data_IF_938273729747
#
_entry.id   IF_938273729747
#
_cell.length_a   1.000
_cell.length_b   1.000
_cell.length_c   1.000
_cell.angle_alpha   90.00
_cell.angle_beta   90.00
_cell.angle_gamma   90.00
#
_symmetry.space_group_name_H-M   'P 1'
#
loop_
_entity.id
_entity.type
_entity.pdbx_description
1 polymer ?
#
# COMPACT_ATOMS: atom_id res chain seq x y z
N UNK A 1 6.58 6.14 -21.54
CA UNK A 1 8.21 5.89 -21.30
C UNK A 1 9.16 4.53 -21.26
N UNK A 2 9.57 3.94 -22.23
CA UNK A 2 10.74 2.60 -21.92
C UNK A 2 11.58 3.06 -21.00
N UNK A 3 11.84 2.54 -20.02
CA UNK A 3 12.68 2.36 -18.60
C UNK A 3 14.13 1.70 -19.11
N UNK A 4 15.09 1.65 -19.04
CA UNK A 4 16.24 1.04 -19.26
C UNK A 4 16.79 -0.19 -18.32
N UNK A 5 16.55 1.02 -17.20
CA UNK A 5 17.24 0.50 -15.85
C UNK A 5 16.17 0.34 -14.92
N UNK A 6 16.42 -0.96 -13.83
CA UNK A 6 15.26 -1.49 -12.92
C UNK A 6 15.30 -0.15 -11.97
N UNK A 7 16.12 0.58 -11.39
CA UNK A 7 16.59 1.27 -10.47
C UNK A 7 15.70 2.66 -10.76
N UNK A 8 15.50 3.00 -12.05
CA UNK A 8 14.94 4.86 -12.29
C UNK A 8 13.30 4.05 -12.57
N UNK A 9 12.73 3.22 -12.95
CA UNK A 9 11.28 2.64 -12.58
C UNK A 9 11.17 2.36 -11.23
N UNK A 10 12.21 1.62 -10.12
CA UNK A 10 11.87 1.53 -8.66
C UNK A 10 11.79 3.10 -8.03
N UNK A 11 12.68 4.16 -8.69
CA UNK A 11 12.29 5.37 -7.91
C UNK A 11 11.26 5.73 -8.18
N UNK A 12 10.60 5.97 -9.57
CA UNK A 12 9.12 6.38 -10.02
C UNK A 12 8.38 5.78 -9.19
N UNK A 13 8.09 4.03 -9.00
CA UNK A 13 7.33 3.80 -8.47
C UNK A 13 7.22 4.30 -6.79
N UNK A 14 8.34 4.20 -5.94
CA UNK A 14 8.31 4.79 -4.98
C UNK A 14 7.86 6.58 -4.56
N UNK A 15 8.10 6.90 -5.00
CA UNK A 15 7.46 8.48 -5.47
C UNK A 15 6.34 8.56 -5.62
N UNK A 16 5.38 7.41 -6.42
CA UNK A 16 4.46 7.17 -6.53
C UNK A 16 3.55 7.14 -5.06
N UNK A 17 4.14 6.10 -4.52
CA UNK A 17 3.60 5.60 -2.97
C UNK A 17 3.90 6.75 -2.33
N UNK A 18 4.80 7.23 -2.17
CA UNK A 18 5.28 8.48 -0.85
C UNK A 18 4.64 9.98 -1.30
N UNK A 19 3.53 9.80 -2.62
CA UNK A 19 2.93 10.74 -3.10
C UNK A 19 1.07 10.66 -2.54
N UNK A 20 0.99 9.37 -2.40
CA UNK A 20 0.17 8.82 -1.49
C UNK A 20 0.04 8.95 -0.25
N UNK A 21 1.07 8.40 0.46
CA UNK A 21 1.54 8.62 1.85
C UNK A 21 1.36 10.33 2.66
N UNK A 22 2.05 11.02 1.84
CA UNK A 22 1.72 12.46 2.10
C UNK A 22 0.84 12.80 2.09
N UNK A 23 -0.28 12.47 1.10
CA UNK A 23 -1.50 12.80 1.16
C UNK A 23 -2.22 12.73 2.25
N UNK A 24 -2.39 11.51 3.28
CA UNK A 24 -2.84 11.16 4.15
C UNK A 24 -1.86 11.66 5.88
N UNK A 25 -0.30 12.15 5.10
CA UNK A 25 0.23 12.48 6.28
C UNK A 25 1.76 12.02 6.77
N UNK A 26 1.79 10.74 5.74
CA UNK A 26 2.33 9.63 6.33
C UNK A 26 3.52 9.20 5.87
N UNK A 27 4.54 10.53 5.12
CA UNK A 27 5.87 10.15 4.59
C UNK A 27 6.57 9.47 5.30
N UNK A 28 6.63 8.59 5.67
CA UNK A 28 7.51 7.28 6.19
C UNK A 28 9.14 7.59 5.79
N UNK A 29 9.31 7.57 4.57
CA UNK A 29 10.42 7.78 4.13
C UNK A 29 11.37 8.93 4.30
N UNK A 30 10.87 9.94 5.03
CA UNK A 30 11.93 10.60 5.68
C UNK A 30 12.51 10.56 6.74
N UNK A 31 13.50 11.31 6.59
CA UNK A 31 14.64 10.38 8.09
C UNK A 31 14.13 11.28 9.36
N UNK A 32 13.70 11.88 9.27
CA UNK A 32 12.73 12.74 10.65
C UNK A 32 11.63 12.67 10.13
N UNK A 33 10.61 12.08 9.77
CA UNK A 33 9.07 12.25 10.19
C UNK A 33 9.00 12.36 11.40
N UNK A 34 8.35 13.79 11.31
CA UNK A 34 7.21 13.95 12.28
C UNK A 34 5.37 14.08 11.85
N UNK A 35 4.81 13.78 12.76
CA UNK A 35 3.43 13.84 12.92
C UNK A 35 2.99 15.31 11.80
N UNK A 36 2.09 15.27 10.54
CA UNK A 36 1.91 16.90 9.89
C UNK A 36 0.45 16.62 10.42
N UNK A 37 -0.08 17.73 10.29
CA UNK A 37 -1.79 18.46 10.71
C UNK A 37 -2.41 17.55 9.79
N UNK A 38 -1.91 16.71 8.46
CA UNK A 38 -2.77 15.74 7.78
C UNK A 38 -2.96 14.47 8.16
N UNK A 39 -2.13 14.61 9.51
CA UNK A 39 -1.56 12.84 9.70
C UNK A 39 -2.73 12.91 10.76
N UNK A 40 -2.79 14.19 11.45
CA UNK A 40 -3.16 14.11 12.95
C UNK A 40 -5.15 14.37 12.30
N UNK A 41 -5.14 15.19 11.24
CA UNK A 41 -6.67 15.16 11.00
C UNK A 41 -7.39 13.40 10.49
N UNK A 42 -6.54 12.67 10.02
CA UNK A 42 -6.95 11.82 9.39
C UNK A 42 -7.23 10.99 10.39
N UNK A 43 -5.83 10.76 11.17
CA UNK A 43 -6.18 9.87 12.41
C UNK A 43 -7.85 10.30 13.98
N UNK A 44 -8.14 11.80 13.58
CA UNK A 44 -8.70 11.88 14.66
C UNK A 44 -10.25 11.26 13.85
N UNK A 45 -10.55 11.42 12.50
CA UNK A 45 -10.97 11.12 11.21
C UNK A 45 -11.37 9.68 11.71
N UNK A 46 -10.57 8.24 11.42
CA UNK A 46 -10.76 7.22 11.92
C UNK A 46 -10.64 6.98 13.64
N UNK A 47 -10.46 7.95 14.29
CA UNK A 47 -10.66 7.41 15.61
C UNK A 47 -12.31 7.78 16.09
N UNK A 48 -12.76 8.48 15.55
CA UNK A 48 -14.40 8.85 15.39
C UNK A 48 -15.50 8.49 14.98
N UNK A 49 -14.54 7.44 13.53
CA UNK A 49 -15.13 6.28 13.20
C UNK A 49 -15.43 5.14 13.98
N UNK A 50 -13.97 5.14 14.76
CA UNK A 50 -14.52 4.17 15.79
C UNK A 50 -15.19 4.27 16.87
N UNK A 51 -15.13 4.75 17.77
CA UNK A 51 -15.51 5.59 18.69
C UNK A 51 -17.20 6.39 18.76
N UNK A 52 -17.63 6.91 17.49
CA UNK A 52 -18.79 6.70 17.16
C UNK A 52 -19.49 6.12 16.89
N UNK A 53 -18.88 4.67 16.44
CA UNK A 53 -19.67 3.49 15.92
C UNK A 53 -21.25 3.34 16.66
N UNK A 54 -20.94 3.00 17.74
CA UNK A 54 -22.01 2.88 19.03
C UNK A 54 -23.48 3.30 18.58
N UNK A 55 -23.31 4.66 18.54
CA UNK A 55 -24.45 5.71 17.94
C UNK A 55 -25.31 5.11 17.10
N UNK A 56 -24.84 4.51 15.81
CA UNK A 56 -25.60 4.40 14.50
C UNK A 56 -26.37 3.04 14.75
N UNK A 57 -25.39 2.21 15.82
CA UNK A 57 -25.78 0.90 16.13
C UNK A 57 -27.10 0.97 17.08
N UNK A 58 -27.38 1.80 17.78
CA UNK A 58 -28.31 2.33 18.72
C UNK A 58 -29.62 2.91 17.83
N UNK A 59 -29.08 3.67 16.93
CA UNK A 59 -30.30 4.79 15.86
C UNK A 59 -30.95 2.89 14.92
N UNK A 60 -29.93 2.55 14.58
CA UNK A 60 -30.69 1.61 13.39
C UNK A 60 -31.09 0.36 14.04
N UNK A 61 -30.84 -0.49 14.94
CA UNK A 61 -31.14 -1.52 15.84
C UNK A 61 -31.97 -2.03 15.06
N UNK A 62 -33.33 -1.79 14.87
CA UNK A 62 -34.62 -2.25 14.07
C UNK A 62 -34.18 -2.64 13.00
N UNK A 63 -33.16 -2.08 11.83
CA UNK A 63 -33.18 -2.36 10.27
C UNK A 63 -31.35 -3.12 10.23
N UNK A 64 -31.64 -4.22 10.18
CA UNK A 64 -30.51 -5.82 10.08
C UNK A 64 -29.91 -4.53 8.75
N UNK A 65 -30.59 -4.58 7.84
CA UNK A 65 -29.51 -4.22 6.52
C UNK A 65 -28.45 -2.76 6.81
N UNK A 66 -28.57 -2.23 7.88
CA UNK A 66 -27.80 -1.08 8.23
C UNK A 66 -26.96 -1.60 8.88
N UNK A 67 -27.15 -2.03 9.87
CA UNK A 67 -26.51 -2.43 10.73
C UNK A 67 -25.57 -3.87 10.07
N UNK A 68 -25.66 -4.04 8.93
CA UNK A 68 -24.35 -5.18 8.31
C UNK A 68 -24.07 -4.34 7.62
N UNK A 69 -24.43 -3.80 6.79
CA UNK A 69 -23.59 -2.00 6.09
C UNK A 69 -22.81 -1.41 6.84
N UNK A 70 -22.95 -1.01 8.55
CA UNK A 70 -22.42 -0.32 9.46
C UNK A 70 -20.98 -0.99 9.91
N UNK A 71 -21.38 -2.75 10.42
CA UNK A 71 -20.69 -3.35 10.63
C UNK A 71 -19.07 -3.86 9.53
N UNK A 72 -19.48 -3.94 8.30
CA UNK A 72 -18.61 -3.82 7.20
C UNK A 72 -17.74 -2.50 7.10
N UNK A 73 -18.38 -1.09 7.30
CA UNK A 73 -17.33 -0.22 7.22
C UNK A 73 -16.39 -0.29 8.38
N UNK A 74 -16.91 -0.63 9.73
CA UNK A 74 -16.28 -0.68 10.68
C UNK A 74 -15.24 -1.59 11.00
N UNK A 75 -15.16 -2.84 10.28
CA UNK A 75 -14.45 -3.68 9.78
C UNK A 75 -13.13 -3.26 9.44
N UNK A 76 -13.58 -2.48 7.80
CA UNK A 76 -12.23 -1.78 7.15
C UNK A 76 -11.78 -0.67 7.79
N UNK A 77 -12.67 -0.06 8.97
CA UNK A 77 -11.96 1.47 10.20
C UNK A 77 -10.94 0.74 10.86
N UNK A 78 -11.45 -0.60 11.52
CA UNK A 78 -10.11 -1.45 12.14
C UNK A 78 -8.90 -1.45 11.17
N UNK A 79 -9.20 -1.88 9.98
CA UNK A 79 -7.83 -2.26 9.32
C UNK A 79 -7.28 -1.05 8.77
N UNK A 80 -7.58 0.07 9.11
CA UNK A 80 -7.20 1.53 8.82
C UNK A 80 -6.47 1.63 9.85
N UNK A 81 -6.75 1.51 11.14
CA UNK A 81 -6.30 1.97 12.44
C UNK A 81 -5.10 1.03 12.76
N UNK A 82 -5.28 -0.56 12.37
CA UNK A 82 -4.03 -1.14 12.67
C UNK A 82 -3.07 -0.84 11.63
N UNK A 83 -3.11 -0.62 10.29
CA UNK A 83 -1.99 0.31 9.72
C UNK A 83 -1.34 1.16 9.92
N UNK A 84 -2.02 2.47 10.61
CA UNK A 84 -2.14 3.76 10.73
C UNK A 84 -1.25 3.63 11.90
N UNK A 85 -1.03 2.42 13.02
CA UNK A 85 -0.70 1.95 14.43
C UNK A 85 0.60 1.08 13.96
N UNK A 86 0.51 0.57 13.30
CA UNK A 86 1.94 -0.51 12.79
C UNK A 86 2.97 0.10 12.26
N UNK A 87 2.55 1.59 11.17
CA UNK A 87 3.33 2.44 10.96
C UNK A 87 4.35 3.21 11.80
N UNK A 88 3.41 4.36 12.66
CA UNK A 88 3.90 5.02 13.51
C UNK A 88 4.31 4.00 14.66
N UNK A 89 4.28 2.73 14.85
CA UNK A 89 5.27 1.86 15.75
C UNK A 89 6.48 2.07 15.11
N UNK A 90 6.19 1.28 13.65
CA UNK A 90 7.83 0.73 13.02
C UNK A 90 8.12 1.84 12.00
N UNK A 91 8.41 2.78 12.51
CA UNK A 91 9.19 3.73 10.98
C UNK A 91 10.23 3.37 10.51
N UNK A 92 11.05 3.07 11.69
CA UNK A 92 12.57 2.46 11.21
C UNK A 92 12.88 1.51 10.56
N UNK A 93 11.71 -0.15 10.55
CA UNK A 93 11.70 -0.95 9.71
C UNK A 93 11.44 -0.49 8.98
N UNK A 94 10.49 0.41 7.97
CA UNK A 94 10.02 0.75 6.55
C UNK A 94 11.53 1.20 6.10
N UNK A 95 11.99 2.18 6.54
CA UNK A 95 12.60 3.27 5.95
C UNK A 95 14.37 2.03 5.61
N UNK A 96 14.49 1.15 6.80
CA UNK A 96 15.57 0.07 6.40
C UNK A 96 15.21 -0.75 5.33
N UNK A 97 13.79 -1.20 5.26
CA UNK A 97 13.27 -2.03 3.71
C UNK A 97 14.00 -1.58 2.82
N UNK A 98 13.03 0.20 2.73
CA UNK A 98 13.46 1.24 1.22
C UNK A 98 15.03 1.27 0.82
N UNK A 99 15.95 1.56 1.97
CA UNK A 99 17.28 1.61 1.85
C UNK A 99 17.47 0.26 1.06
N UNK A 100 17.46 -1.04 1.79
CA UNK A 100 17.97 -2.04 1.30
C UNK A 100 17.28 -2.58 -0.17
N UNK A 101 15.92 -2.15 -0.37
CA UNK A 101 15.79 -2.61 -1.68
C UNK A 101 16.18 -1.41 -2.72
N UNK A 102 16.19 -0.23 -2.55
CA UNK A 102 17.22 0.99 -3.34
C UNK A 102 18.09 0.06 -3.55
N UNK A 103 19.29 -0.39 -2.57
CA UNK A 103 20.61 -0.51 -2.68
C UNK A 103 20.69 -2.10 -3.67
N UNK A 104 19.69 -2.95 -3.31
CA UNK A 104 19.66 -4.09 -3.75
C UNK A 104 19.65 -3.55 -5.77
N UNK A 105 18.77 -2.63 -5.99
CA UNK A 105 18.56 -2.35 -7.69
C UNK A 105 19.89 -1.51 -7.84
N UNK A 106 20.53 -0.87 -6.95
CA UNK A 106 21.74 -0.08 -7.51
C UNK A 106 22.45 -1.13 -7.63
N UNK A 107 22.85 -2.41 -6.83
CA UNK A 107 24.39 -3.61 -6.88
C UNK A 107 23.58 -4.65 -8.20
N UNK A 108 22.18 -4.59 -8.59
CA UNK A 108 22.06 -5.29 -9.50
C UNK A 108 21.80 -4.61 -10.97
N UNK A 109 22.27 -3.25 -11.00
CA UNK A 109 21.80 -2.63 -12.63
C UNK A 109 22.80 -3.42 -13.34
N UNK A 110 24.34 -2.72 -12.92
CA UNK A 110 24.75 -3.02 -14.04
C UNK A 110 25.25 -4.37 -14.64
N UNK A 111 24.62 -5.35 -14.13
CA UNK A 111 24.21 -6.90 -14.87
C UNK A 111 22.50 -6.83 -15.63
N UNK A 112 23.21 -7.13 -16.61
CA UNK A 112 22.54 -6.95 -17.68
C UNK A 112 21.11 -7.75 -17.73
N UNK A 113 21.53 -9.33 -17.32
CA UNK A 113 20.39 -10.48 -17.05
C UNK A 113 19.80 -10.57 -16.11
N UNK A 114 20.27 -10.09 -14.90
CA UNK A 114 19.62 -9.71 -13.56
C UNK A 114 18.85 -8.44 -13.80
N UNK A 115 19.30 -7.13 -14.46
CA UNK A 115 18.66 -6.10 -14.88
C UNK A 115 17.47 -6.19 -15.30
N UNK A 116 17.26 -6.94 -16.36
CA UNK A 116 16.12 -7.48 -17.35
C UNK A 116 15.11 -8.39 -16.10
N UNK A 117 15.31 -8.73 -15.40
CA UNK A 117 14.33 -9.63 -14.65
C UNK A 117 14.14 -8.73 -13.41
N UNK A 118 14.51 -7.98 -12.42
CA UNK A 118 14.11 -6.94 -11.99
C UNK A 118 13.36 -6.15 -12.25
N UNK A 119 13.96 -5.37 -13.96
CA UNK A 119 13.05 -4.57 -14.21
C UNK A 119 11.24 -4.81 -14.47
N UNK A 120 11.36 -6.55 -15.43
CA UNK A 120 9.86 -7.08 -15.34
C UNK A 120 9.18 -7.15 -14.22
N UNK A 121 10.15 -7.60 -13.06
CA UNK A 121 9.62 -7.29 -11.79
C UNK A 121 8.80 -6.14 -11.08
N UNK A 122 9.91 -5.08 -10.96
CA UNK A 122 9.06 -3.69 -10.71
C UNK A 122 7.97 -3.36 -11.53
N UNK A 123 8.05 -3.38 -13.16
CA UNK A 123 6.60 -3.48 -13.77
C UNK A 123 5.56 -3.85 -13.28
N UNK A 124 5.25 -5.44 -13.22
CA UNK A 124 4.54 -6.06 -12.21
C UNK A 124 4.07 -5.45 -10.77
N UNK A 125 5.04 -4.96 -10.05
CA UNK A 125 4.99 -4.41 -8.79
C UNK A 125 4.34 -3.15 -9.21
N UNK A 126 4.52 -2.43 -10.17
CA UNK A 126 3.84 -0.84 -10.37
C UNK A 126 2.26 -1.30 -11.17
N UNK A 127 2.20 -2.20 -12.29
CA UNK A 127 1.01 -2.82 -12.32
C UNK A 127 0.06 -3.05 -11.62
N UNK A 128 0.29 -4.14 -10.50
CA UNK A 128 -0.49 -4.19 -9.45
C UNK A 128 -0.75 -3.15 -8.69
N UNK A 129 0.19 -2.40 -8.11
CA UNK A 129 -0.16 -1.10 -7.17
C UNK A 129 -1.25 0.00 -8.01
N UNK A 130 -1.31 -0.58 -9.09
CA UNK A 130 -2.25 0.72 -10.01
C UNK A 130 -3.48 -0.03 -9.98
N UNK A 131 -3.72 -1.37 -10.45
CA UNK A 131 -4.62 -1.70 -9.90
C UNK A 131 -5.58 -1.75 -8.70
N UNK A 132 -4.87 -1.82 -7.97
CA UNK A 132 -5.66 -1.26 -6.38
C UNK A 132 -6.17 -0.35 -6.52
N UNK A 133 -5.07 0.67 -6.44
CA UNK A 133 -5.26 2.21 -6.28
C UNK A 133 -6.87 2.59 -6.88
N UNK A 134 -6.76 1.95 -8.31
CA UNK A 134 -8.28 1.93 -9.19
C UNK A 134 -9.53 0.98 -8.73
N UNK A 135 -8.84 0.46 -8.00
CA UNK A 135 -10.08 -0.87 -7.18
C UNK A 135 -10.66 -0.09 -6.28
N UNK A 136 -9.73 0.76 -5.66
CA UNK A 136 -10.29 2.11 -4.16
C UNK A 136 -10.90 3.15 -4.68
N UNK A 137 -10.26 3.56 -6.32
CA UNK A 137 -11.26 4.66 -6.72
C UNK A 137 -12.41 4.34 -6.90
N UNK A 138 -12.85 3.26 -7.88
CA UNK A 138 -14.37 2.77 -8.13
C UNK A 138 -15.17 2.42 -6.89
N UNK A 139 -14.33 1.63 -5.96
CA UNK A 139 -14.98 1.81 -4.55
C UNK A 139 -16.07 3.11 -4.08
N UNK A 140 -14.99 4.11 -3.73
CA UNK A 140 -15.16 5.33 -3.47
C UNK A 140 -16.09 5.96 -4.54
N UNK A 141 -16.20 5.81 -5.90
CA UNK A 141 -16.78 6.19 -6.57
C UNK A 141 -18.29 6.04 -6.35
N UNK A 142 -18.34 4.58 -6.14
CA UNK A 142 -19.94 3.69 -6.03
C UNK A 142 -19.96 4.38 -4.81
N UNK A 143 -19.30 4.05 -3.50
CA UNK A 143 -20.11 4.73 -2.37
C UNK A 143 -20.39 6.31 -2.51
N UNK A 144 -19.45 7.28 -3.17
CA UNK A 144 -19.94 8.71 -3.11
C UNK A 144 -20.67 8.92 -4.08
N UNK A 145 -21.15 8.07 -4.94
CA UNK A 145 -22.17 8.51 -5.90
C UNK A 145 -23.81 8.38 -5.68
N UNK A 146 -23.80 7.24 -4.37
CA UNK A 146 -25.22 6.52 -3.46
C UNK A 146 -25.77 8.24 -2.98
N UNK A 147 -25.85 9.19 -2.54
CA UNK A 147 -26.38 10.16 -2.24
C UNK A 147 -26.68 11.09 -3.41
N UNK A 148 -26.09 10.63 -4.46
CA UNK A 148 -26.26 12.00 -5.57
C UNK A 148 -27.53 10.84 -6.36
N UNK A 149 -27.42 9.39 -6.45
CA UNK A 149 -28.87 9.12 -6.97
C UNK A 149 -29.46 8.58 -6.13
N UNK A 150 -29.65 8.80 -4.91
CA UNK A 150 -30.97 9.04 -4.30
C UNK A 150 -32.01 10.33 -4.28
N UNK A 151 -31.17 10.97 -4.18
CA UNK A 151 -31.30 12.56 -4.42
C UNK A 151 -32.34 12.57 -6.04
N UNK A 152 -31.69 11.87 -6.79
CA UNK A 152 -32.33 11.92 -8.43
C UNK A 152 -33.09 11.39 -8.56
N UNK A 153 -33.52 9.81 -8.20
CA UNK A 153 -34.17 9.10 -8.48
C UNK A 153 -35.57 8.86 -7.12
N UNK A 154 -35.07 9.28 -6.15
CA UNK A 154 -35.99 8.69 -5.11
C UNK A 154 -36.58 10.49 -4.63
N UNK A 155 -35.86 11.38 -4.51
CA UNK A 155 -35.83 12.57 -3.89
C UNK A 155 -35.96 12.46 -2.47
N UNK A 156 -34.98 11.50 -1.86
CA UNK A 156 -35.25 11.04 -0.66
C UNK A 156 -33.48 11.49 -0.08
N UNK A 157 -33.20 11.86 0.57
CA UNK A 157 -31.84 12.04 1.25
C UNK A 157 -31.21 10.90 2.11
N UNK A 158 -30.02 10.10 1.07
CA UNK A 158 -29.68 8.87 1.60
C UNK A 158 -28.28 9.19 1.66
N UNK A 159 -27.36 8.53 2.78
CA UNK A 159 -26.25 8.61 2.92
C UNK A 159 -25.04 8.29 2.07
N UNK A 160 -23.66 8.25 2.28
CA UNK A 160 -23.02 7.14 1.33
C UNK A 160 -22.98 6.14 1.97
N UNK A 161 -22.75 5.89 3.36
CA UNK A 161 -23.06 4.57 3.69
C UNK A 161 -24.05 4.66 5.51
N UNK A 162 -24.08 3.60 6.00
CA UNK A 162 -24.95 3.62 7.43
C UNK A 162 -24.29 4.34 8.25
N UNK A 163 -23.20 5.05 8.05
CA UNK A 163 -22.99 5.94 9.87
C UNK A 163 -23.24 6.96 9.95
N UNK A 164 -23.35 7.33 11.01
CA UNK A 164 -23.87 8.53 11.65
C UNK A 164 -23.15 9.26 12.64
N UNK A 165 -22.48 10.35 12.72
CA UNK A 165 -22.25 11.12 13.55
C UNK A 165 -22.65 11.36 14.57
N UNK A 166 -22.14 10.66 16.02
CA UNK A 166 -22.59 10.81 17.68
C UNK A 166 -23.68 12.30 17.25
N UNK A 167 -24.85 12.22 18.35
CA UNK A 167 -25.91 12.96 18.10
C UNK A 167 -26.38 14.01 17.28
N UNK A 168 -26.20 13.33 15.74
CA UNK A 168 -26.62 13.66 14.37
C UNK A 168 -28.15 13.33 14.60
N UNK A 169 -28.77 14.09 13.45
CA UNK A 169 -30.19 13.30 13.16
C UNK A 169 -30.18 13.86 11.62
N UNK A 170 -30.30 12.60 10.64
CA UNK A 170 -30.09 13.15 9.42
C UNK A 170 -31.38 13.31 8.55
N UNK A 171 -32.50 13.57 9.25
CA UNK A 171 -33.97 14.22 9.11
C UNK A 171 -33.26 16.05 8.81
N UNK A 172 -32.81 16.40 9.71
CA UNK A 172 -31.83 17.81 9.63
C UNK A 172 -31.10 17.88 8.64
N UNK A 173 -31.32 18.89 7.55
CA UNK A 173 -30.82 19.49 6.80
C UNK A 173 -29.04 19.39 6.78
N UNK A 174 -29.07 20.19 7.83
CA UNK A 174 -27.86 20.58 8.47
C UNK A 174 -27.07 19.53 8.73
N UNK A 175 -27.56 18.62 9.47
CA UNK A 175 -27.05 17.30 10.44
C UNK A 175 -26.65 16.51 9.20
N UNK A 176 -27.24 15.95 8.01
CA UNK A 176 -27.39 15.59 6.88
C UNK A 176 -26.01 16.47 6.27
N UNK A 177 -25.82 17.36 5.64
CA UNK A 177 -24.57 18.02 5.18
C UNK A 177 -23.29 17.61 6.09
N UNK A 178 -23.10 17.68 7.37
CA UNK A 178 -22.28 17.57 8.31
C UNK A 178 -21.83 16.05 7.55
N UNK A 179 -22.88 14.64 8.11
CA UNK A 179 -22.59 13.70 7.86
C UNK A 179 -22.18 12.90 6.53
N UNK A 180 -22.46 13.82 5.65
CA UNK A 180 -22.39 13.19 4.03
C UNK A 180 -20.72 14.19 3.80
N UNK A 181 -20.46 15.15 3.90
CA UNK A 181 -18.88 15.61 4.30
C UNK A 181 -18.22 15.25 4.97
N UNK A 182 -18.48 14.49 6.01
CA UNK A 182 -17.56 13.88 7.10
C UNK A 182 -17.27 12.43 6.44
N UNK A 183 -18.45 11.89 5.72
CA UNK A 183 -18.18 10.34 5.06
C UNK A 183 -17.46 10.19 3.86
N UNK A 184 -17.70 11.46 2.75
CA UNK A 184 -16.75 11.70 1.79
C UNK A 184 -15.39 11.77 2.21
N UNK A 185 -15.03 12.72 3.73
CA UNK A 185 -13.99 12.62 4.43
C UNK A 185 -12.91 11.69 4.01
N UNK A 186 -13.51 11.09 5.02
CA UNK A 186 -13.25 9.19 5.25
C UNK A 186 -12.93 8.29 4.35
N UNK A 187 -13.82 8.69 2.81
CA UNK A 187 -13.77 7.51 1.46
C UNK A 187 -12.26 8.36 0.82
N UNK A 188 -11.94 9.54 0.77
CA UNK A 188 -11.20 10.45 0.30
C UNK A 188 -9.56 9.64 1.55
N UNK A 189 -9.31 9.49 2.67
CA UNK A 189 -8.59 9.14 3.33
C UNK A 189 -8.41 7.28 3.45
N UNK A 190 -10.11 7.08 3.28
CA UNK A 190 -9.65 5.47 2.93
C UNK A 190 -8.93 5.47 1.61
N UNK A 191 -9.44 5.70 0.70
CA UNK A 191 -8.60 5.48 -0.66
C UNK A 191 -6.94 6.03 -0.68
N UNK A 192 -6.68 7.10 -0.15
CA UNK A 192 -5.56 7.27 -0.13
C UNK A 192 -4.00 6.84 0.63
N UNK A 193 -5.04 6.13 1.99
CA UNK A 193 -4.46 5.33 3.14
C UNK A 193 -4.03 3.87 2.92
N UNK A 194 -5.31 3.19 2.12
CA UNK A 194 -5.20 1.88 1.62
C UNK A 194 -4.27 1.59 0.21
N UNK A 195 -4.43 2.63 -0.59
CA UNK A 195 -4.17 2.53 -2.03
C UNK A 195 -1.95 2.42 -1.48
N UNK A 196 -1.70 3.90 -0.55
CA UNK A 196 -0.02 3.42 -0.06
C UNK A 196 -0.01 2.48 0.51
N UNK A 197 -0.60 1.76 1.71
CA UNK A 197 -0.28 0.91 2.64
C UNK A 197 -0.27 -0.49 1.62
N UNK A 198 -1.05 -0.84 1.11
CA UNK A 198 -0.99 -1.70 0.03
C UNK A 198 0.02 -2.09 -1.12
N UNK A 199 0.00 -0.72 -1.47
CA UNK A 199 1.39 -0.92 -2.67
C UNK A 199 2.76 -0.96 -2.21
N UNK A 200 2.69 -0.31 -0.28
CA UNK A 200 3.87 -0.60 0.14
C UNK A 200 4.04 -2.50 0.34
N UNK A 201 3.16 -3.09 0.57
CA UNK A 201 3.21 -4.75 0.97
C UNK A 201 3.52 -5.26 -0.22
N UNK A 202 2.93 -4.99 -1.37
CA UNK A 202 2.83 -5.43 -2.44
C UNK A 202 4.28 -5.09 -2.70
N UNK A 203 4.81 -3.77 -2.99
CA UNK A 203 6.32 -3.94 -3.51
C UNK A 203 7.68 -4.95 -2.63
N UNK A 204 7.08 -4.84 -1.35
CA UNK A 204 8.37 -5.68 -0.46
C UNK A 204 7.41 -7.44 -0.66
N UNK A 205 6.30 -7.83 -0.81
CA UNK A 205 6.32 -9.17 -1.32
C UNK A 205 6.91 -9.94 -2.58
N UNK A 206 6.36 -8.67 -3.16
CA UNK A 206 6.92 -9.23 -5.18
C UNK A 206 8.38 -8.55 -4.91
N UNK A 207 9.05 -8.04 -4.36
CA UNK A 207 10.17 -7.56 -4.41
C UNK A 207 11.32 -8.97 -3.61
N UNK A 208 10.94 -9.59 -2.59
CA UNK A 208 11.02 -11.40 -2.24
C UNK A 208 11.67 -12.16 -3.51
N UNK A 209 10.72 -12.05 -4.77
CA UNK A 209 10.50 -12.67 -5.81
C UNK A 209 11.52 -12.17 -6.58
N UNK A 210 11.52 -11.04 -6.74
CA UNK A 210 12.60 -10.53 -7.47
C UNK A 210 14.31 -11.12 -6.65
N UNK A 211 14.89 -11.04 -5.63
CA UNK A 211 15.23 -11.67 -5.47
C UNK A 211 16.04 -13.21 -5.16
N UNK A 212 14.57 -13.79 -5.47
CA UNK A 212 14.74 -15.39 -6.06
C UNK A 212 15.28 -15.31 -7.39
N UNK A 213 14.68 -14.59 -7.99
CA UNK A 213 15.03 -14.55 -9.87
C UNK A 213 16.36 -14.31 -9.83
N UNK A 214 16.75 -13.65 -9.14
CA UNK A 214 18.14 -13.17 -9.04
C UNK A 214 19.00 -14.37 -8.80
N UNK A 215 18.85 -14.94 -7.56
CA UNK A 215 19.62 -15.98 -7.05
C UNK A 215 19.59 -17.44 -8.21
N UNK A 216 18.17 -17.39 -8.67
CA UNK A 216 17.98 -18.11 -9.95
C UNK A 216 19.43 -17.89 -10.59
N UNK A 217 19.25 -16.79 -11.37
CA UNK A 217 19.98 -16.04 -12.84
C UNK A 217 21.60 -16.37 -11.97
N UNK A 218 22.20 -16.32 -10.88
CA UNK A 218 23.54 -16.48 -10.42
C UNK A 218 23.38 -17.83 -10.59
N UNK A 219 22.90 -18.83 -9.50
CA UNK A 219 22.86 -20.58 -9.77
C UNK A 219 22.99 -20.75 -10.92
N UNK A 220 22.24 -20.17 -12.31
CA UNK A 220 22.01 -20.93 -13.57
C UNK A 220 23.88 -20.04 -13.93
N UNK A 221 24.28 -18.81 -13.97
CA UNK A 221 25.64 -18.31 -14.33
C UNK A 221 26.52 -19.50 -13.43
N UNK A 222 26.60 -19.85 -12.18
CA UNK A 222 27.66 -20.10 -11.74
C UNK A 222 27.52 -21.93 -12.47
N UNK A 223 26.68 -22.30 -12.89
CA UNK A 223 26.26 -23.80 -13.96
C UNK A 223 26.75 -23.70 -14.67
N UNK A 224 26.73 -22.34 -15.57
CA UNK A 224 27.05 -22.55 -16.54
C UNK A 224 28.71 -22.45 -16.62
N UNK A 225 29.26 -21.67 -15.90
CA UNK A 225 30.62 -21.94 -15.53
C UNK A 225 31.40 -22.74 -15.18
N UNK A 226 30.86 -23.91 -14.12
CA UNK A 226 31.29 -24.85 -13.68
C UNK A 226 31.33 -25.81 -15.46
N UNK A 227 30.44 -25.91 -15.90
CA UNK A 227 30.52 -26.51 -17.94
C UNK A 227 31.48 -26.36 -18.44
N UNK A 228 31.76 -25.29 -17.94
CA UNK A 228 32.93 -24.35 -19.61
C UNK A 228 33.98 -24.37 -18.92
N UNK A 229 34.31 -24.67 -17.81
CA UNK A 229 35.90 -24.72 -16.83
C UNK A 229 36.28 -25.82 -17.00
N UNK A 230 35.44 -26.92 -17.09
CA UNK A 230 36.13 -28.60 -16.92
C UNK A 230 36.49 -28.93 -15.58
N UNK A 231 36.65 -30.08 -15.31
CA UNK A 231 38.05 -29.98 -14.20
C UNK A 231 39.27 -29.26 -13.88
N UNK A 232 39.21 -28.34 -14.77
CA UNK A 232 40.47 -27.99 -14.04
C UNK A 232 40.94 -27.67 -12.76
N UNK A 233 42.08 -27.09 -12.89
CA UNK A 233 42.33 -25.84 -11.30
C UNK A 233 42.14 -25.26 -10.83
N UNK A 234 41.34 -23.99 -11.60
CA UNK A 234 41.42 -22.68 -11.20
C UNK A 234 39.74 -22.32 -11.10
N UNK A 235 39.52 -22.58 -9.99
CA UNK A 235 38.01 -22.38 -9.25
C UNK A 235 37.82 -21.52 -8.38
N UNK A 236 38.55 -20.27 -8.78
CA UNK A 236 38.39 -18.79 -8.03
C UNK A 236 37.12 -18.29 -8.52
N UNK A 237 36.33 -18.42 -10.26
CA UNK A 237 35.18 -17.85 -10.15
C UNK A 237 34.47 -18.28 -9.71
N UNK A 238 34.48 -19.48 -9.72
CA UNK A 238 33.15 -21.02 -9.04
C UNK A 238 32.94 -20.42 -7.30
N UNK A 239 34.33 -20.26 -6.40
CA UNK A 239 34.23 -19.89 -5.39
C UNK A 239 33.49 -18.88 -4.72
N UNK A 240 33.91 -17.39 -5.53
CA UNK A 240 33.38 -16.26 -5.65
C UNK A 240 31.47 -15.85 -6.43
N UNK A 241 31.10 -16.59 -7.30
CA UNK A 241 29.36 -16.80 -7.38
C UNK A 241 29.41 -17.87 -6.34
N UNK A 242 29.97 -18.87 -5.80
CA UNK A 242 29.11 -19.28 -4.65
C UNK A 242 28.97 -18.76 -2.92
N UNK A 243 30.05 -17.95 -3.04
CA UNK A 243 29.85 -16.76 -1.85
C UNK A 243 29.05 -15.37 -2.26
N UNK A 244 29.02 -15.23 -3.52
CA UNK A 244 27.37 -14.16 -3.62
C UNK A 244 26.34 -14.67 -3.65
N UNK A 245 26.15 -16.18 -3.77
CA UNK A 245 25.00 -17.15 -3.72
C UNK A 245 24.55 -16.66 -2.42
N UNK A 246 25.42 -17.12 -1.48
CA UNK A 246 25.56 -17.13 0.14
C UNK A 246 25.57 -16.30 0.57
N UNK A 247 25.71 -14.65 0.25
CA UNK A 247 25.38 -13.37 0.64
C UNK A 247 23.71 -12.88 0.14
N UNK A 248 23.28 -13.70 -1.33
CA UNK A 248 22.06 -13.37 -1.57
C UNK A 248 21.27 -14.01 -0.83
N UNK A 249 21.74 -15.20 -0.69
CA UNK A 249 20.30 -16.32 0.17
C UNK A 249 20.50 -15.93 1.84
N UNK A 250 21.62 -15.12 2.45
CA UNK A 250 21.62 -14.59 3.81
C UNK A 250 20.49 -13.14 4.02
N UNK A 251 20.97 -12.31 3.10
CA UNK A 251 19.59 -11.37 2.68
C UNK A 251 18.25 -11.31 2.43
N UNK A 252 18.14 -13.19 2.02
CA UNK A 252 16.46 -13.04 2.10
C UNK A 252 16.19 -13.83 3.38
N UNK A 253 16.64 -14.32 4.23
CA UNK A 253 16.50 -15.09 5.55
C UNK A 253 16.54 -13.75 6.32
N UNK A 254 17.06 -12.64 6.45
CA UNK A 254 17.64 -11.45 6.95
C UNK A 254 16.33 -10.52 7.08
#
# INVERSE_FOLDING_TARGET
MKFTRSIDLYVVNLNYLRWWADFVGLDITETNYKGNVRTYAALVGVFMLMFGAWYPVWFYWANWIKLMELAAIYAVGIQGMVKFYTVCRYPYFFTNMYARLEQFHREQSDHTKNNASLLRNIHLIRQISRLISLQYLLSCLIYGSIPIAGFLYKREKVLCFSYLIPFTDPDIPWHYFLNVAYQYYLLFVAWAGFSASESVIVLFVASLAGYVDVLKNTVDEMNECLVQVGYGNDRKEVQEKLLEIARLHQRVLE
#
